data_IF_450629486956
#
_entry.id   IF_450629486956
#
_cell.length_a   1.000
_cell.length_b   1.000
_cell.length_c   1.000
_cell.angle_alpha   90.00
_cell.angle_beta   90.00
_cell.angle_gamma   90.00
#
_symmetry.space_group_name_H-M   'P 1'
#
loop_
_entity.id
_entity.type
_entity.pdbx_description
1 polymer ?
#
# COMPACT_ATOMS: atom_id res chain seq x y z
N UNK A 1 -36.95 -26.34 9.46
CA UNK A 1 -36.82 -25.13 8.83
C UNK A 1 -35.59 -24.58 9.46
N UNK A 2 -34.52 -24.80 8.43
CA UNK A 2 -33.01 -24.46 9.23
C UNK A 2 -32.90 -23.02 8.22
N UNK A 3 -32.67 -21.93 9.65
CA UNK A 3 -32.19 -20.35 9.22
C UNK A 3 -30.93 -20.60 8.41
N UNK A 4 -30.99 -20.10 7.51
CA UNK A 4 -29.41 -19.34 6.62
C UNK A 4 -29.33 -18.29 7.26
N UNK A 5 -28.00 -18.36 8.02
CA UNK A 5 -27.09 -17.27 8.69
C UNK A 5 -26.72 -16.90 7.21
N UNK A 6 -27.07 -15.39 7.04
CA UNK A 6 -26.32 -14.40 6.02
C UNK A 6 -25.14 -14.45 6.80
N UNK A 7 -24.17 -14.33 6.88
CA UNK A 7 -23.01 -14.07 7.20
C UNK A 7 -22.81 -13.18 5.83
N UNK A 8 -22.58 -11.98 5.98
CA UNK A 8 -22.37 -10.60 5.38
C UNK A 8 -20.83 -10.71 6.01
N UNK A 9 -20.03 -11.38 5.32
CA UNK A 9 -18.45 -10.98 4.90
C UNK A 9 -17.93 -9.67 5.28
N UNK A 10 -17.71 -9.49 6.52
CA UNK A 10 -17.02 -8.37 7.13
C UNK A 10 -16.07 -7.95 5.68
N UNK A 11 -15.91 -7.19 4.71
CA UNK A 11 -15.11 -6.70 3.79
C UNK A 11 -14.14 -5.81 4.62
N UNK A 12 -12.57 -6.23 4.71
CA UNK A 12 -11.81 -4.92 5.21
C UNK A 12 -11.57 -4.34 3.74
N UNK A 13 -11.81 -2.91 4.51
CA UNK A 13 -11.68 -1.71 3.04
C UNK A 13 -10.33 -0.83 3.56
N UNK A 14 -9.66 -0.84 2.76
CA UNK A 14 -8.44 0.44 3.05
C UNK A 14 -8.89 1.53 2.41
N UNK A 15 -8.93 2.63 3.55
CA UNK A 15 -8.81 4.24 2.99
C UNK A 15 -8.02 4.82 3.50
N UNK A 16 -7.34 5.98 2.55
CA UNK A 16 -6.34 6.67 2.81
C UNK A 16 -6.59 7.92 1.64
N UNK A 17 -5.97 8.92 2.66
CA UNK A 17 -6.02 10.05 1.82
C UNK A 17 -4.99 10.18 0.30
N UNK A 18 -5.60 10.93 -0.51
CA UNK A 18 -5.07 11.04 -2.05
C UNK A 18 -3.60 11.44 -1.93
N UNK A 19 -3.53 12.29 -1.00
CA UNK A 19 -2.00 12.99 -0.74
C UNK A 19 -0.80 11.99 -0.60
N UNK A 20 -1.61 10.95 0.28
CA UNK A 20 -0.96 9.97 0.93
C UNK A 20 -0.10 9.11 -0.50
N UNK A 21 -1.54 8.59 -1.28
CA UNK A 21 -1.17 8.16 -2.73
C UNK A 21 0.02 8.70 -3.45
N UNK A 22 -0.66 10.04 -3.93
CA UNK A 22 -0.15 10.54 -5.08
C UNK A 22 0.98 11.51 -4.93
N UNK A 23 1.29 11.84 -3.72
CA UNK A 23 2.07 13.08 -3.32
C UNK A 23 3.51 12.40 -2.62
N UNK A 24 3.55 11.26 -2.23
CA UNK A 24 4.47 10.52 -1.34
C UNK A 24 5.86 10.58 -2.74
N UNK A 25 6.96 11.23 -2.14
CA UNK A 25 7.99 10.93 -2.87
C UNK A 25 9.53 10.66 -2.03
N UNK A 26 10.15 10.46 -2.65
CA UNK A 26 12.00 10.82 -1.87
C UNK A 26 12.18 12.11 -2.46
N UNK A 27 12.43 13.25 -1.26
CA UNK A 27 13.33 14.22 -1.38
C UNK A 27 14.68 14.25 -1.95
N UNK A 28 14.81 14.83 -2.92
CA UNK A 28 16.17 14.77 -4.06
C UNK A 28 17.71 14.70 -2.97
N UNK A 29 17.22 16.28 -1.96
CA UNK A 29 18.57 16.84 -1.33
C UNK A 29 18.41 15.84 0.28
N UNK A 30 17.69 15.46 0.35
CA UNK A 30 17.35 14.10 1.63
C UNK A 30 17.91 13.00 1.02
N UNK A 31 17.46 12.42 0.44
CA UNK A 31 18.26 10.82 -0.21
C UNK A 31 19.76 11.17 -0.57
N UNK A 32 20.36 12.38 -1.08
CA UNK A 32 21.57 12.10 -1.41
C UNK A 32 22.61 12.11 0.12
N UNK A 33 22.21 12.38 1.12
CA UNK A 33 23.05 12.53 2.60
C UNK A 33 22.62 10.84 3.70
N UNK A 34 21.24 10.55 3.05
CA UNK A 34 20.40 9.05 3.87
C UNK A 34 21.00 8.07 2.88
N UNK A 35 21.54 6.80 2.95
CA UNK A 35 21.58 5.39 2.18
C UNK A 35 20.43 5.50 1.69
N UNK A 36 20.32 5.50 0.55
CA UNK A 36 19.33 5.34 -1.05
C UNK A 36 18.04 4.26 -0.51
N UNK A 37 17.24 4.70 0.35
CA UNK A 37 16.05 4.05 0.75
C UNK A 37 14.88 4.09 -0.12
N UNK A 38 14.52 3.49 -1.33
CA UNK A 38 13.16 3.07 -1.90
C UNK A 38 12.12 3.92 -1.06
N UNK A 39 11.33 4.65 -1.07
CA UNK A 39 9.96 5.11 -0.27
C UNK A 39 8.96 3.85 -0.50
N UNK A 40 9.18 3.26 -2.41
CA UNK A 40 8.16 2.29 -2.83
C UNK A 40 8.17 0.63 -2.04
N UNK A 41 7.56 1.07 -1.35
CA UNK A 41 7.08 -0.65 -0.48
C UNK A 41 7.24 -1.84 -1.24
N UNK A 42 7.81 -2.78 -0.91
CA UNK A 42 7.95 -4.17 -1.30
C UNK A 42 6.41 -4.70 -0.99
N UNK A 43 6.14 -5.66 -2.06
CA UNK A 43 4.57 -6.57 -1.82
C UNK A 43 4.06 -6.77 -0.76
N UNK A 44 5.55 -7.59 0.05
CA UNK A 44 4.87 -8.01 1.66
C UNK A 44 4.67 -6.74 2.87
N UNK A 45 5.49 -5.67 2.59
CA UNK A 45 5.40 -4.19 3.31
C UNK A 45 4.11 -3.94 2.93
N UNK A 46 3.69 -3.42 1.56
CA UNK A 46 2.48 -3.12 0.92
C UNK A 46 1.63 -3.77 2.01
N UNK A 47 1.46 -4.97 1.49
CA UNK A 47 0.49 -6.21 2.25
C UNK A 47 -0.01 -5.88 3.98
N UNK A 48 1.31 -5.57 4.56
CA UNK A 48 1.08 -5.56 6.21
C UNK A 48 0.43 -3.82 6.04
N UNK A 49 1.49 -2.65 5.60
CA UNK A 49 0.58 -1.70 5.66
C UNK A 49 -0.69 -1.41 5.64
N UNK A 50 -1.36 -2.39 4.19
CA UNK A 50 -2.86 -2.17 3.67
C UNK A 50 -3.73 -2.97 4.83
N UNK A 51 -3.34 -4.18 5.65
CA UNK A 51 -4.04 -4.85 6.73
C UNK A 51 -4.30 -3.75 8.06
N UNK A 52 -2.67 -3.23 8.17
CA UNK A 52 -3.02 -2.09 9.35
C UNK A 52 -3.96 -0.76 8.92
N UNK A 53 -3.68 -0.37 7.55
CA UNK A 53 -4.78 0.48 7.08
C UNK A 53 -6.64 -0.28 7.32
N UNK A 54 -6.70 -1.07 6.80
CA UNK A 54 -8.00 -1.55 6.81
C UNK A 54 -8.42 -1.23 8.14
N UNK A 55 -8.04 -1.36 9.28
CA UNK A 55 -8.30 -1.64 10.66
C UNK A 55 -8.62 -0.13 11.35
N UNK A 56 -7.93 1.16 10.49
CA UNK A 56 -8.10 2.67 10.93
C UNK A 56 -9.76 2.47 10.71
N UNK A 57 -10.27 3.14 11.67
CA UNK A 57 -11.67 4.01 11.52
C UNK A 57 -11.84 5.50 11.67
N UNK A 58 -12.47 5.99 10.68
CA UNK A 58 -12.68 7.69 10.42
C UNK A 58 -12.62 8.46 11.59
N UNK A 59 -13.27 7.65 13.18
CA UNK A 59 -13.04 8.17 14.66
C UNK A 59 -12.09 8.01 15.16
N UNK A 60 -11.22 7.41 14.75
CA UNK A 60 -10.22 7.28 15.63
C UNK A 60 -9.47 8.25 16.33
N UNK A 61 -9.36 8.27 17.41
CA UNK A 61 -7.84 8.73 18.48
C UNK A 61 -6.54 8.41 18.05
N UNK A 62 -6.23 7.73 18.25
CA UNK A 62 -5.79 6.77 18.11
C UNK A 62 -4.95 5.47 17.57
N UNK A 63 -4.04 4.99 16.68
CA UNK A 63 -4.28 3.65 15.52
C UNK A 63 -4.15 2.39 16.50
N UNK A 64 -4.64 1.46 15.81
CA UNK A 64 -4.86 0.17 16.75
C UNK A 64 -3.04 -0.37 16.65
N UNK A 65 -2.70 -1.24 17.85
CA UNK A 65 -1.74 -1.61 18.09
C UNK A 65 -2.02 -3.32 17.36
N UNK A 66 -1.42 -3.80 16.37
CA UNK A 66 -1.58 -4.82 15.73
C UNK A 66 -0.95 -5.85 16.04
N UNK A 67 -1.69 -7.23 16.65
CA UNK A 67 -0.87 -8.24 17.79
C UNK A 67 -0.82 -9.37 16.65
N UNK A 68 0.55 -9.60 15.70
CA UNK A 68 0.04 -10.77 15.05
C UNK A 68 0.91 -12.04 15.38
N UNK A 69 0.57 -12.73 15.10
CA UNK A 69 1.35 -14.64 15.50
C UNK A 69 2.52 -14.35 14.67
N UNK A 70 3.25 -15.03 15.12
CA UNK A 70 4.71 -15.12 14.23
C UNK A 70 4.13 -16.32 12.77
N UNK A 71 3.15 -17.51 12.93
CA UNK A 71 3.07 -18.34 11.76
C UNK A 71 2.27 -17.07 10.71
N UNK A 72 1.21 -16.29 11.21
CA UNK A 72 0.75 -15.07 10.37
C UNK A 72 1.45 -14.49 9.82
N UNK A 73 2.24 -13.30 10.50
CA UNK A 73 3.34 -12.42 10.41
C UNK A 73 3.67 -13.63 9.31
N UNK A 74 4.24 -14.64 9.27
CA UNK A 74 5.49 -14.92 8.07
C UNK A 74 4.45 -15.62 6.79
N UNK A 75 3.29 -16.03 7.24
CA UNK A 75 2.43 -16.55 5.80
C UNK A 75 2.11 -15.01 4.86
N UNK A 76 1.78 -14.18 5.99
CA UNK A 76 1.43 -12.50 5.18
C UNK A 76 2.59 -11.91 4.32
N UNK A 77 3.98 -12.71 5.18
CA UNK A 77 5.48 -11.78 4.08
C UNK A 77 5.82 -12.89 3.68
N UNK A 78 5.27 -13.63 3.20
CA UNK A 78 5.45 -15.05 3.01
C UNK A 78 7.10 -15.62 2.71
N UNK A 79 7.17 -15.67 4.24
CA UNK A 79 8.51 -16.21 4.49
C UNK A 79 8.53 -17.50 4.88
N UNK A 80 8.87 -17.97 4.20
CA UNK A 80 9.26 -19.61 4.04
C UNK A 80 10.15 -20.24 5.45
N UNK A 81 9.44 -21.31 6.07
CA UNK A 81 9.43 -21.57 7.16
C UNK A 81 10.60 -22.36 6.88
N UNK A 82 11.67 -22.42 8.11
CA UNK A 82 13.21 -22.74 8.40
C UNK A 82 13.44 -22.05 9.29
N UNK A 83 14.12 -22.72 10.23
CA UNK A 83 15.01 -22.54 11.47
C UNK A 83 15.65 -21.06 11.81
N UNK A 84 15.28 -19.78 11.63
CA UNK A 84 15.54 -18.52 11.24
C UNK A 84 14.45 -17.45 11.27
N UNK A 85 13.43 -17.47 11.62
CA UNK A 85 12.19 -17.48 11.31
C UNK A 85 12.09 -15.99 12.42
N UNK A 86 12.61 -16.00 13.19
CA UNK A 86 12.93 -14.65 14.07
C UNK A 86 13.71 -13.53 12.98
N UNK A 87 14.50 -13.86 12.94
CA UNK A 87 16.07 -13.40 12.39
C UNK A 87 14.75 -12.42 11.37
N UNK A 88 14.10 -13.27 10.05
CA UNK A 88 13.53 -12.77 8.71
C UNK A 88 12.34 -11.99 9.03
N UNK A 89 11.78 -12.31 10.82
CA UNK A 89 10.62 -11.25 10.95
C UNK A 89 11.13 -10.09 11.34
N UNK A 90 12.62 -10.45 12.62
CA UNK A 90 13.12 -9.04 12.20
C UNK A 90 13.99 -7.75 11.67
N UNK A 91 14.48 -8.80 10.96
CA UNK A 91 14.74 -7.65 9.55
C UNK A 91 13.71 -7.38 8.73
N UNK A 92 12.59 -7.77 8.54
CA UNK A 92 11.28 -7.25 7.81
C UNK A 92 10.71 -6.04 8.27
N UNK A 93 10.61 -6.11 9.68
CA UNK A 93 10.48 -5.08 10.57
C UNK A 93 11.44 -3.72 10.68
N UNK A 94 12.51 -3.91 11.06
CA UNK A 94 13.61 -3.23 10.91
C UNK A 94 13.79 -2.60 9.45
N UNK A 95 13.76 -3.57 8.37
CA UNK A 95 13.89 -2.72 7.05
C UNK A 95 12.36 -1.52 6.95
N UNK A 96 11.01 -2.06 7.27
CA UNK A 96 9.81 -0.89 7.70
C UNK A 96 9.86 -0.19 8.30
N UNK A 97 10.68 -0.28 9.42
CA UNK A 97 11.05 0.85 10.66
C UNK A 97 11.83 1.87 10.41
N UNK A 98 12.93 1.57 9.35
CA UNK A 98 14.33 2.41 8.29
C UNK A 98 13.33 3.15 7.23
N UNK A 99 12.36 3.15 6.86
CA UNK A 99 11.77 3.71 5.87
C UNK A 99 11.15 4.76 6.32
N UNK A 100 11.76 5.91 5.50
CA UNK A 100 10.67 7.25 5.60
C UNK A 100 10.20 7.70 4.42
N UNK A 101 9.20 8.87 4.34
CA UNK A 101 9.07 9.34 3.29
C UNK A 101 8.64 10.51 2.90
N UNK A 102 8.59 11.37 2.46
CA UNK A 102 8.40 12.97 2.67
C UNK A 102 7.16 13.05 1.63
N UNK A 103 6.15 13.98 2.38
CA UNK A 103 4.88 14.47 1.13
C UNK A 103 4.87 16.03 1.17
N UNK A 104 4.92 16.85 0.07
CA UNK A 104 4.59 17.97 -0.14
C UNK A 104 2.99 18.02 0.33
N UNK A 105 2.78 18.86 1.37
CA UNK A 105 1.50 19.59 2.29
C UNK A 105 1.12 20.43 1.58
N UNK A 106 2.06 21.34 1.59
CA UNK A 106 1.57 22.57 0.69
C UNK A 106 2.78 23.13 -0.22
N UNK A 107 2.63 23.78 -1.37
CA UNK A 107 3.93 24.48 -2.13
C UNK A 107 4.49 24.60 -1.22
N UNK A 108 5.72 24.25 -1.42
CA UNK A 108 7.75 24.33 -0.80
C UNK A 108 7.48 23.85 0.80
N UNK A 109 6.93 23.37 0.85
CA UNK A 109 6.01 22.92 2.10
C UNK A 109 6.52 21.11 1.97
N UNK A 110 7.43 20.81 2.74
CA UNK A 110 7.82 19.17 2.55
C UNK A 110 7.22 18.87 4.08
N UNK A 111 6.92 17.53 4.48
CA UNK A 111 6.98 16.99 5.97
C UNK A 111 6.92 15.41 5.63
N UNK A 112 7.94 15.03 6.63
CA UNK A 112 8.63 13.86 6.66
C UNK A 112 7.91 12.84 7.21
N UNK A 113 7.46 11.35 7.26
CA UNK A 113 6.94 10.44 7.74
C UNK A 113 7.91 9.30 7.60
N UNK A 114 7.05 8.32 9.03
CA UNK A 114 7.19 7.05 8.87
C UNK A 114 6.22 6.30 8.87
N UNK A 115 5.98 4.81 8.05
CA UNK A 115 4.59 4.23 8.21
C UNK A 115 4.14 3.62 9.77
N UNK A 116 5.43 3.03 10.39
CA UNK A 116 5.33 2.46 12.01
C UNK A 116 5.54 3.59 13.02
N UNK A 117 5.07 3.28 13.81
CA UNK A 117 5.46 4.03 15.72
C UNK A 117 6.66 3.13 15.77
N UNK A 118 7.63 4.21 16.47
CA UNK A 118 8.88 3.75 17.39
C UNK A 118 7.99 2.84 18.56
N UNK A 119 8.99 1.64 18.55
CA UNK A 119 8.65 0.62 19.89
C UNK A 119 8.05 -0.78 19.23
N UNK A 120 7.60 -0.40 18.08
CA UNK A 120 7.52 -2.21 17.73
C UNK A 120 8.26 -3.49 18.31
N UNK A 121 7.19 -4.09 19.03
CA UNK A 121 7.99 -5.54 19.89
C UNK A 121 7.68 -6.70 19.34
N UNK A 122 8.77 -7.54 19.28
CA UNK A 122 8.67 -8.50 18.74
C UNK A 122 8.86 -9.60 20.15
N UNK A 123 7.83 -10.32 20.76
CA UNK A 123 8.45 -11.17 21.76
C UNK A 123 7.80 -12.55 21.08
N UNK A 124 9.10 -13.26 21.36
CA UNK A 124 9.86 -14.18 21.43
C UNK A 124 8.88 -15.75 21.94
N UNK A 125 8.88 -15.06 23.16
CA UNK A 125 7.63 -15.83 24.48
C UNK A 125 6.52 -16.19 23.94
N UNK A 126 6.05 -15.00 23.46
CA UNK A 126 4.30 -15.41 22.94
C UNK A 126 4.55 -15.77 21.76
N UNK A 127 5.26 -15.26 20.67
CA UNK A 127 5.43 -15.88 19.08
C UNK A 127 4.66 -14.80 18.57
N UNK A 128 4.28 -13.33 18.86
CA UNK A 128 3.78 -12.24 18.48
C UNK A 128 4.39 -11.26 18.07
N UNK A 129 4.02 -10.39 17.23
CA UNK A 129 4.71 -9.36 16.61
C UNK A 129 3.54 -8.46 16.91
N UNK A 130 3.92 -7.14 17.96
CA UNK A 130 3.10 -5.58 18.24
C UNK A 130 3.69 -4.64 17.25
N UNK A 131 2.95 -4.16 16.45
CA UNK A 131 2.97 -3.18 15.55
C UNK A 131 1.94 -2.26 15.36
N UNK A 132 2.07 -0.70 15.20
CA UNK A 132 1.18 -0.19 14.73
C UNK A 132 1.73 0.71 13.87
N UNK A 133 0.40 1.68 13.47
CA UNK A 133 0.88 3.02 12.68
C UNK A 133 1.49 4.06 12.93
N UNK A 134 2.44 4.84 12.45
CA UNK A 134 3.04 5.80 12.56
C UNK A 134 1.61 7.57 13.37
N UNK A 135 1.54 7.41 14.59
CA UNK A 135 0.84 8.39 14.75
C UNK A 135 0.93 10.12 13.73
N UNK A 136 1.99 10.67 13.46
CA UNK A 136 2.11 11.31 12.49
C UNK A 136 1.19 11.24 11.30
N UNK A 137 0.65 10.06 10.79
CA UNK A 137 -0.47 9.62 9.58
C UNK A 137 -1.64 9.98 10.04
N UNK A 138 -1.71 10.20 11.32
CA UNK A 138 -3.92 10.23 11.44
C UNK A 138 -4.20 11.70 10.19
N UNK A 139 -3.32 12.86 10.90
CA UNK A 139 -3.97 13.77 9.31
C UNK A 139 -4.58 13.16 7.95
N UNK A 140 -3.95 11.84 7.75
CA UNK A 140 -3.85 11.58 6.34
C UNK A 140 -5.23 10.21 6.24
N UNK A 141 -5.55 9.61 7.28
CA UNK A 141 -6.27 8.54 7.48
C UNK A 141 -7.34 8.48 7.92
N UNK A 142 -7.66 9.39 8.96
CA UNK A 142 -8.48 9.37 10.11
C UNK A 142 -9.36 11.31 9.34
N UNK A 143 -10.90 11.31 10.11
CA UNK A 143 -11.68 13.03 9.65
C UNK A 143 -11.66 13.37 8.64
N UNK A 144 -11.44 12.24 6.94
CA UNK A 144 -11.65 12.56 5.93
C UNK A 144 -12.78 12.24 5.15
N UNK A 145 -13.68 13.85 4.81
CA UNK A 145 -14.94 13.51 3.71
C UNK A 145 -14.76 13.62 2.51
N UNK A 146 -13.59 14.02 2.07
CA UNK A 146 -13.49 14.34 1.11
C UNK A 146 -11.52 13.94 0.20
N UNK A 147 -11.72 13.62 -0.70
CA UNK A 147 -10.04 13.55 -1.55
C UNK A 147 -9.70 12.40 -0.69
N UNK A 148 -10.28 10.97 -0.89
CA UNK A 148 -9.51 9.67 -0.23
C UNK A 148 -10.04 8.65 -1.57
N UNK A 149 -9.11 7.91 -0.85
CA UNK A 149 -9.05 6.54 -1.68
C UNK A 149 -9.63 5.38 -0.97
N UNK A 150 -10.85 4.88 -1.47
CA UNK A 150 -11.55 3.09 -1.10
C UNK A 150 -11.07 2.42 -1.79
N UNK A 151 -10.78 0.72 -1.44
CA UNK A 151 -10.72 -0.48 -2.02
C UNK A 151 -10.71 -1.19 -1.12
N UNK A 152 -10.86 -2.22 -1.33
CA UNK A 152 -11.08 -3.52 -0.95
C UNK A 152 -9.60 -4.47 -0.69
N UNK A 153 -9.09 -4.79 0.45
CA UNK A 153 -7.93 -5.20 0.74
C UNK A 153 -7.70 -6.78 -0.10
N UNK A 154 -8.18 -6.95 -0.59
CA UNK A 154 -8.69 -8.68 -0.98
C UNK A 154 -8.03 -8.50 -2.31
N UNK A 155 -7.90 -7.05 -3.15
CA UNK A 155 -7.81 -7.08 -4.57
C UNK A 155 -6.15 -6.34 -4.20
N UNK A 156 -5.32 -5.99 -3.14
CA UNK A 156 -4.54 -5.49 -3.12
C UNK A 156 -3.18 -6.63 -2.89
N UNK A 157 -4.22 -7.56 -1.78
CA UNK A 157 -3.63 -9.36 -1.67
C UNK A 157 -3.15 -9.75 -2.49
N UNK A 158 -4.24 -9.80 -4.39
CA UNK A 158 -3.50 -10.53 -5.45
C UNK A 158 -2.66 -9.94 -6.07
N UNK A 159 -2.12 -8.72 -6.20
CA UNK A 159 -0.83 -8.42 -6.50
C UNK A 159 0.56 -9.10 -6.29
N UNK A 160 1.35 -9.23 -7.21
CA UNK A 160 2.34 -9.88 -6.60
C UNK A 160 3.93 -9.36 -6.87
N UNK A 161 3.70 -8.14 -7.80
CA UNK A 161 4.81 -7.07 -8.02
C UNK A 161 4.75 -5.83 -7.67
N UNK A 162 6.06 -5.41 -6.60
CA UNK A 162 5.98 -3.89 -6.41
C UNK A 162 4.92 -3.21 -6.99
N UNK A 163 5.78 -2.99 -8.74
CA UNK A 163 5.27 -1.21 -8.95
C UNK A 163 3.80 -1.88 -9.72
N UNK A 164 2.99 -3.16 -9.52
CA UNK A 164 1.57 -3.50 -9.50
C UNK A 164 1.01 -3.04 -8.28
N UNK A 165 1.26 -3.30 -6.99
CA UNK A 165 0.70 -2.71 -5.70
C UNK A 165 0.70 -0.92 -6.14
N UNK A 166 1.78 -0.29 -6.43
CA UNK A 166 1.96 0.97 -6.17
C UNK A 166 1.13 1.63 -7.09
N UNK A 167 1.53 1.18 -8.44
CA UNK A 167 0.58 2.11 -9.99
C UNK A 167 -0.96 1.70 -9.71
N UNK A 168 -1.01 0.18 -9.63
CA UNK A 168 -2.65 -0.02 -9.06
C UNK A 168 -3.53 0.99 -7.52
N UNK A 169 -2.37 1.60 -6.74
CA UNK A 169 -3.28 2.39 -5.78
C UNK A 169 -3.37 3.75 -6.50
N UNK A 170 -2.12 4.16 -6.94
CA UNK A 170 -1.99 5.94 -7.35
C UNK A 170 -3.31 5.73 -8.79
N UNK A 171 -3.35 4.60 -9.63
CA UNK A 171 -5.17 4.76 -10.84
C UNK A 171 -6.30 4.29 -10.13
N UNK A 172 -6.37 3.60 -8.90
CA UNK A 172 -7.32 3.25 -8.42
C UNK A 172 -8.04 4.90 -7.48
N UNK A 173 -7.03 5.90 -7.10
CA UNK A 173 -7.12 7.39 -6.70
C UNK A 173 -7.67 8.21 -7.42
N UNK A 174 -7.54 7.73 -9.08
CA UNK A 174 -8.12 8.07 -10.18
C UNK A 174 -9.16 7.84 -10.89
N UNK A 175 -10.00 6.92 -10.44
CA UNK A 175 -10.41 6.01 -10.84
C UNK A 175 -11.76 6.64 -11.41
N UNK A 176 -12.53 7.67 -10.39
CA UNK A 176 -13.58 8.70 -11.06
C UNK A 176 -12.90 9.80 -11.84
N UNK A 177 -11.91 9.70 -12.15
CA UNK A 177 -11.88 10.96 -13.38
C UNK A 177 -11.87 9.53 -14.88
N UNK A 178 -11.49 9.05 -14.77
CA UNK A 178 -11.39 8.15 -15.72
C UNK A 178 -10.24 8.16 -16.81
N UNK A 179 -10.14 8.99 -16.42
CA UNK A 179 -8.46 9.56 -17.50
C UNK A 179 -7.37 10.33 -16.67
N UNK A 180 -6.08 9.90 -16.45
CA UNK A 180 -4.84 10.52 -16.40
C UNK A 180 -3.57 10.08 -17.26
N UNK A 181 -3.17 11.76 -16.87
CA UNK A 181 -1.97 12.15 -17.51
C UNK A 181 -0.47 11.89 -16.65
N UNK A 182 0.12 11.05 -17.11
CA UNK A 182 1.97 11.15 -16.20
C UNK A 182 3.01 11.32 -17.40
N UNK A 183 3.76 12.60 -17.04
CA UNK A 183 4.69 12.31 -17.60
C UNK A 183 5.64 11.87 -17.36
N UNK A 184 6.68 10.76 -18.26
CA UNK A 184 8.06 10.11 -18.09
C UNK A 184 8.74 9.91 -16.96
N UNK A 185 8.80 11.99 -16.51
CA UNK A 185 9.65 12.19 -15.14
C UNK A 185 8.61 11.98 -13.96
N UNK A 186 7.43 12.27 -13.91
CA UNK A 186 6.51 12.36 -13.11
C UNK A 186 6.46 10.76 -12.85
N UNK A 187 6.22 9.94 -13.72
CA UNK A 187 5.69 8.33 -13.49
C UNK A 187 6.71 8.44 -12.98
N UNK A 188 8.28 7.84 -13.32
CA UNK A 188 9.61 7.73 -12.67
C UNK A 188 9.56 8.20 -11.40
N UNK A 189 9.68 9.21 -10.79
CA UNK A 189 9.73 9.76 -9.51
C UNK A 189 8.48 8.93 -8.69
N UNK A 190 7.18 9.31 -9.19
CA UNK A 190 6.03 9.17 -7.96
C UNK A 190 5.63 7.27 -7.85
N UNK A 191 6.08 6.63 -9.48
CA UNK A 191 6.06 5.00 -8.84
C UNK A 191 7.35 4.32 -9.24
N UNK A 192 8.54 4.74 -9.11
CA UNK A 192 9.88 3.95 -9.26
C UNK A 192 10.50 4.31 -8.80
N UNK A 193 10.32 5.89 -8.02
CA UNK A 193 10.96 5.80 -7.36
C UNK A 193 12.62 6.37 -7.73
N UNK A 194 12.41 7.13 -8.90
CA UNK A 194 13.64 7.18 -10.00
C UNK A 194 14.69 5.96 -10.78
N UNK A 195 13.94 4.68 -10.08
CA UNK A 195 15.04 3.77 -10.92
C UNK A 195 14.56 3.34 -12.50
N UNK A 196 13.28 3.50 -13.55
CA UNK A 196 13.40 3.56 -14.66
C UNK A 196 13.47 5.29 -14.96
N UNK A 197 14.34 5.93 -15.38
CA UNK A 197 14.15 6.94 -15.64
C UNK A 197 13.94 7.26 -17.69
N UNK A 198 13.89 5.70 -17.56
CA UNK A 198 14.03 5.92 -19.63
C UNK A 198 12.40 5.83 -19.52
N UNK A 199 11.85 6.00 -20.40
CA UNK A 199 10.83 5.69 -21.23
C UNK A 199 10.11 4.23 -21.43
N UNK A 200 10.92 3.58 -22.73
CA UNK A 200 10.76 2.47 -22.92
C UNK A 200 11.13 1.47 -21.61
N UNK A 201 12.21 1.72 -20.66
CA UNK A 201 12.23 0.84 -19.48
C UNK A 201 11.03 0.82 -18.83
N UNK A 202 10.80 2.25 -18.48
CA UNK A 202 9.16 1.70 -17.37
C UNK A 202 8.40 1.19 -18.20
N UNK A 203 7.96 1.44 -19.89
CA UNK A 203 6.98 0.65 -20.07
C UNK A 203 7.13 -1.01 -20.34
N UNK A 204 8.47 -1.27 -20.81
CA UNK A 204 8.71 -2.65 -20.79
C UNK A 204 8.76 -3.65 -19.17
N UNK A 205 9.03 -2.55 -17.95
CA UNK A 205 9.13 -3.28 -17.01
C UNK A 205 8.96 -3.07 -15.83
N UNK A 206 7.75 -1.89 -15.86
CA UNK A 206 6.98 -1.54 -15.31
C UNK A 206 5.19 -1.56 -15.66
N UNK A 207 5.02 -1.00 -16.59
CA UNK A 207 3.77 -0.35 -17.31
C UNK A 207 2.90 -1.67 -17.86
N UNK A 208 3.41 -2.00 -18.98
CA UNK A 208 2.89 -3.25 -19.37
C UNK A 208 2.73 -4.30 -18.25
N UNK A 209 3.76 -4.68 -17.52
CA UNK A 209 3.60 -5.96 -16.66
C UNK A 209 2.51 -5.51 -15.14
N UNK A 210 2.48 -4.45 -15.15
CA UNK A 210 1.75 -4.29 -13.77
C UNK A 210 0.38 -3.68 -14.57
N UNK A 211 -0.10 -3.61 -15.74
CA UNK A 211 -1.74 -3.41 -15.80
C UNK A 211 -2.27 -4.77 -16.16
N UNK A 212 -1.14 -5.67 -17.09
CA UNK A 212 -2.13 -6.84 -17.07
C UNK A 212 -2.27 -7.85 -15.54
N UNK A 213 -1.43 -7.50 -15.00
CA UNK A 213 -1.23 -8.24 -13.28
C UNK A 213 -2.88 -7.28 -12.88
N UNK A 214 -3.04 -6.08 -12.57
CA UNK A 214 -4.00 -5.06 -12.26
C UNK A 214 -5.74 -5.29 -12.88
N UNK A 215 -5.12 -5.60 -14.57
CA UNK A 215 -6.24 -5.90 -15.11
C UNK A 215 -7.00 -7.46 -14.66
N UNK A 216 -5.88 -8.63 -14.96
CA UNK A 216 -6.17 -9.72 -14.13
C UNK A 216 -6.77 -10.07 -12.91
N UNK A 217 -6.36 -9.12 -11.85
CA UNK A 217 -6.72 -9.34 -10.40
C UNK A 217 -7.18 -7.83 -9.41
N UNK A 218 -7.47 -7.04 -9.64
CA UNK A 218 -7.78 -6.24 -9.26
C UNK A 218 -9.08 -5.59 -9.44
N UNK A 219 -9.93 -4.64 -9.24
CA UNK A 219 -11.18 -3.92 -9.44
C UNK A 219 -11.13 -2.91 -10.31
N UNK A 220 -10.02 -2.76 -10.90
CA UNK A 220 -10.20 -1.79 -12.18
C UNK A 220 -9.89 -2.12 -13.53
N UNK A 221 -10.19 -1.55 -14.67
CA UNK A 221 -9.44 -2.20 -16.01
C UNK A 221 -8.63 -0.83 -16.76
N UNK A 222 -7.24 -1.20 -16.75
CA UNK A 222 -6.40 -0.31 -17.25
C UNK A 222 -6.14 -0.20 -18.65
N UNK A 223 -5.98 1.23 -19.59
CA UNK A 223 -5.18 0.79 -20.93
C UNK A 223 -4.41 2.04 -20.62
N UNK A 224 -3.31 1.88 -21.28
CA UNK A 224 -2.08 3.37 -21.07
C UNK A 224 -2.17 3.52 -23.02
N UNK A 225 -2.11 4.64 -23.48
CA UNK A 225 -1.20 5.32 -24.66
C UNK A 225 -0.20 6.16 -24.60
N UNK A 226 0.76 6.12 -25.20
CA UNK A 226 2.26 7.01 -25.31
C UNK A 226 1.86 7.90 -25.76
N UNK A 227 1.64 9.22 -25.35
CA UNK A 227 1.64 10.76 -26.16
C UNK A 227 3.27 10.66 -26.61
N UNK A 228 3.59 11.31 -27.30
CA UNK A 228 5.08 11.86 -28.18
C UNK A 228 4.78 12.37 -28.86
N UNK A 229 6.15 13.41 -28.78
CA UNK A 229 6.36 14.22 -29.48
C UNK A 229 7.63 14.30 -30.47
N UNK A 230 7.27 14.62 -31.71
CA UNK A 230 7.84 14.43 -32.94
C UNK A 230 9.10 15.53 -33.10
N UNK A 231 10.52 15.03 -33.00
CA UNK A 231 11.31 16.13 -33.80
C UNK A 231 11.50 16.32 -35.70
N UNK A 232 12.10 17.32 -35.77
CA UNK A 232 12.10 17.82 -37.31
C UNK A 232 12.83 16.05 -37.80
N UNK A 233 13.22 15.21 -37.43
CA UNK A 233 13.80 13.83 -38.14
C UNK A 233 12.82 13.12 -37.82
N UNK A 234 11.61 12.97 -37.65
CA UNK A 234 10.89 11.98 -37.04
C UNK A 234 10.36 10.90 -36.47
N UNK A 235 11.49 10.99 -35.79
CA UNK A 235 11.52 9.90 -34.55
C UNK A 235 10.48 11.26 -33.46
N UNK A 236 9.68 9.97 -32.95
CA UNK A 236 8.82 10.51 -32.10
C UNK A 236 9.50 9.71 -30.79
N UNK A 237 9.95 10.74 -29.67
CA UNK A 237 9.95 10.25 -28.24
C UNK A 237 9.03 10.19 -27.17
N UNK A 238 8.36 9.47 -26.68
CA UNK A 238 7.53 9.13 -25.47
C UNK A 238 7.86 10.58 -24.45
N UNK A 239 7.14 11.18 -24.25
CA UNK A 239 6.92 12.53 -22.90
C UNK A 239 5.71 12.05 -22.05
N UNK A 240 4.37 11.53 -22.04
CA UNK A 240 3.68 11.01 -21.46
C UNK A 240 2.96 9.96 -21.72
N UNK A 241 2.36 9.48 -20.20
CA UNK A 241 1.47 7.93 -20.54
C UNK A 241 -0.10 8.78 -20.40
N UNK A 242 -0.90 8.36 -20.91
CA UNK A 242 -2.16 8.71 -20.99
C UNK A 242 -3.05 7.06 -20.51
N UNK A 243 -3.40 7.00 -19.15
CA UNK A 243 -4.00 5.97 -18.46
C UNK A 243 -5.30 6.16 -18.99
N UNK A 244 -6.14 5.26 -18.90
CA UNK A 244 -7.84 5.39 -19.04
C UNK A 244 -8.29 4.31 -18.23
N UNK A 245 -8.70 4.26 -17.13
CA UNK A 245 -9.30 3.77 -16.20
C UNK A 245 -11.06 3.49 -16.17
N UNK A 246 -11.18 2.62 -15.92
CA UNK A 246 -12.35 2.31 -15.50
C UNK A 246 -12.95 1.08 -14.21
N UNK A 247 -13.67 1.14 -13.62
CA UNK A 247 -13.81 0.69 -12.37
C UNK A 247 -14.83 -0.70 -13.12
N UNK A 248 -15.07 -1.88 -12.83
CA UNK A 248 -15.27 -2.97 -12.95
C UNK A 248 -16.74 -3.17 -12.35
N UNK A 249 -17.61 -3.81 -13.19
CA UNK A 249 -18.77 -3.86 -12.56
C UNK A 249 -18.78 -5.25 -11.39
N UNK A 250 -20.01 -5.25 -10.82
CA UNK A 250 -19.95 -6.14 -8.94
C UNK A 250 -19.89 -7.21 -10.20
N UNK A 251 -20.25 -8.12 -10.99
CA UNK A 251 -20.15 -9.08 -11.66
C UNK A 251 -18.79 -9.33 -11.97
N UNK A 252 -18.62 -8.60 -12.76
CA UNK A 252 -16.58 -8.72 -13.35
C UNK A 252 -15.70 -8.94 -11.61
N UNK A 253 -16.03 -8.68 -10.06
CA UNK A 253 -15.36 -7.74 -9.05
C UNK A 253 -15.76 -9.66 -8.65
N UNK A 254 -16.80 -10.09 -8.50
CA UNK A 254 -17.23 -11.66 -8.12
C UNK A 254 -16.36 -12.25 -9.07
N UNK A 255 -16.55 -12.83 -9.66
CA UNK A 255 -15.80 -13.74 -10.99
C UNK A 255 -14.04 -13.52 -10.25
N UNK A 256 -13.38 -12.40 -10.11
CA UNK A 256 -11.93 -12.44 -9.54
C UNK A 256 -11.77 -12.62 -8.31
N UNK A 257 -12.97 -12.60 -7.67
CA UNK A 257 -12.84 -12.89 -6.34
C UNK A 257 -13.13 -14.27 -6.06
N UNK A 258 -13.85 -14.77 -6.81
CA UNK A 258 -13.76 -16.29 -6.62
C UNK A 258 -12.70 -17.01 -7.42
N UNK A 259 -11.57 -16.41 -8.00
CA UNK A 259 -10.19 -17.06 -8.34
C UNK A 259 -9.17 -16.50 -7.16
N UNK A 260 -9.35 -16.23 -6.01
CA UNK A 260 -8.59 -15.74 -5.15
C UNK A 260 -8.19 -17.15 -4.66
N UNK A 261 -6.97 -17.30 -4.75
CA UNK A 261 -5.56 -18.42 -4.09
C UNK A 261 -5.49 -18.17 -2.31
N UNK A 262 -5.72 -17.19 -1.81
CA UNK A 262 -5.51 -16.95 -0.52
C UNK A 262 -6.56 -17.00 0.27
N UNK A 263 -7.14 -17.83 1.06
CA UNK A 263 -8.56 -18.04 2.17
C UNK A 263 -8.46 -16.52 2.68
N UNK A 264 -9.55 -15.78 2.20
CA UNK A 264 -9.91 -14.35 2.49
C UNK A 264 -10.15 -14.88 4.34
N UNK A 265 -10.65 -15.85 4.64
CA UNK A 265 -10.63 -16.26 6.33
C UNK A 265 -9.23 -16.15 6.92
N UNK A 266 -8.26 -16.48 6.18
CA UNK A 266 -6.70 -16.35 7.38
C UNK A 266 -6.49 -14.99 7.23
N UNK A 267 -6.52 -13.97 6.41
CA UNK A 267 -6.75 -12.78 6.65
C UNK A 267 -7.50 -11.98 8.11
N UNK A 268 -9.12 -12.45 8.03
CA UNK A 268 -9.74 -11.90 9.13
C UNK A 268 -9.81 -12.40 10.02
N UNK A 269 -8.72 -13.73 10.29
CA UNK A 269 -8.24 -14.22 11.41
C UNK A 269 -7.01 -13.33 12.24
N UNK A 270 -6.75 -12.38 11.48
CA UNK A 270 -5.32 -11.17 12.03
C UNK A 270 -7.05 -10.54 12.95
N UNK A 271 -6.96 -11.18 14.26
CA UNK A 271 -7.89 -10.59 15.29
C UNK A 271 -8.07 -8.96 15.03
N UNK A 272 -8.92 -8.17 14.91
CA UNK A 272 -8.96 -6.26 15.12
C UNK A 272 -8.12 -6.28 16.65
N UNK A 273 -7.11 -5.18 16.12
CA UNK A 273 -5.46 -4.93 16.81
C UNK A 273 -6.40 -4.90 18.46
N UNK A 274 -5.92 -5.08 19.58
CA UNK A 274 -6.81 -4.84 20.47
C UNK A 274 -6.38 -3.19 20.53
N UNK A 275 -7.29 -2.77 21.03
CA UNK A 275 -7.88 -0.82 21.05
C UNK A 275 -7.28 -1.22 22.62
N UNK A 276 -7.13 -0.14 23.14
CA UNK A 276 -6.62 0.43 24.34
C UNK A 276 -8.12 0.87 24.77
N UNK A 277 -8.61 -0.36 25.39
CA UNK A 277 -9.55 -0.68 26.81
C UNK A 277 -9.11 -0.40 27.86
N UNK A 278 -9.28 1.18 28.16
CA UNK A 278 -9.63 1.41 29.89
C UNK A 278 -8.84 0.31 30.64
N UNK A 279 -7.47 0.08 30.31
CA UNK A 279 -6.87 -0.74 31.97
C UNK A 279 -5.42 0.21 31.15
N UNK A 280 -4.86 0.57 31.89
CA UNK A 280 -3.72 1.55 31.68
C UNK A 280 -2.56 0.66 32.23
N UNK A 281 -2.36 -0.38 32.20
CA UNK A 281 -1.21 -0.59 33.24
C UNK A 281 -0.69 -2.20 32.25
N UNK A 282 -1.13 -2.42 30.86
CA UNK A 282 -0.32 -3.38 29.96
C UNK A 282 -0.02 -2.70 28.76
N UNK A 283 -0.25 -1.59 28.13
CA UNK A 283 0.34 -1.14 26.94
C UNK A 283 1.88 -1.01 27.01
N UNK A 284 2.46 -1.45 26.34
CA UNK A 284 3.82 -1.26 26.07
C UNK A 284 4.56 0.30 25.79
N UNK A 285 3.43 1.00 24.94
CA UNK A 285 4.03 2.33 24.83
C UNK A 285 3.11 3.03 25.71
N UNK A 286 4.07 3.90 26.57
CA UNK A 286 4.02 5.00 27.10
C UNK A 286 4.80 5.87 27.00
N UNK A 287 4.09 6.52 25.88
CA UNK A 287 4.96 8.15 25.40
C UNK A 287 4.70 9.14 26.28
N UNK A 288 5.96 9.14 27.41
CA UNK A 288 6.55 10.72 28.21
C UNK A 288 6.37 11.49 26.74
#
# INVERSE_FOLDING_TARGET
>A
MGRRYKNKEKQLVVSQDNKLIQKMSTDEDYSRNLTKQSFVLDVYQKRLIALMLSHVKPNDTEFPVEVIPFNSFMKFMDIRDGGKQYSKIHASISKLMGMSFAIEVEPDVIEFYHWIADGCRIDKREKKVYIQLSPGLKKFLTGKKRNFTRYEIGFMMQLKKKYSCRLYEYLRSMVNIGCVNLNVDTFSQVITDNKYPRAADQMRYVIEPAIEEINATSDITVSVEEIREFSANGKGKPVQYKFHLKEKTHEEKQVIMGTWGIPFDDILMLEEGQRPDSKEDDLPFKCE
#
